data_IF_728158168741
#
_entry.id   IF_728158168741
#
_cell.length_a   1.000
_cell.length_b   1.000
_cell.length_c   1.000
_cell.angle_alpha   90.00
_cell.angle_beta   90.00
_cell.angle_gamma   90.00
#
_symmetry.space_group_name_H-M   'P 1'
#
loop_
_entity.id
_entity.type
_entity.pdbx_description
1 polymer ?
#
# COMPACT_ATOMS: atom_id res chain seq x y z
N UNK A 1 -9.55 2.45 -8.80
CA UNK A 1 -9.01 2.74 -7.62
C UNK A 1 -8.27 2.63 -7.16
N UNK A 2 -6.56 2.55 -6.83
CA UNK A 2 -5.75 1.87 -6.00
C UNK A 2 -5.54 2.43 -4.56
N UNK A 3 -5.88 2.04 -3.70
CA UNK A 3 -5.52 2.80 -2.35
C UNK A 3 -4.35 2.04 -1.82
N UNK A 4 -3.41 2.87 -0.79
CA UNK A 4 -2.36 1.98 0.12
C UNK A 4 -2.38 2.59 1.12
N UNK A 5 -2.54 1.30 1.59
CA UNK A 5 -2.57 0.86 3.44
C UNK A 5 -1.30 0.63 3.94
N UNK A 6 -0.77 1.24 4.68
CA UNK A 6 0.68 0.93 5.56
C UNK A 6 0.36 0.35 6.78
N UNK A 7 0.99 -0.43 7.11
CA UNK A 7 0.62 -0.85 8.61
C UNK A 7 1.97 -0.51 9.47
N UNK A 8 1.89 -0.48 10.62
CA UNK A 8 2.66 -0.51 11.52
C UNK A 8 3.88 0.46 11.65
N UNK A 9 3.65 1.52 10.84
CA UNK A 9 4.39 2.97 10.76
C UNK A 9 4.97 3.47 12.50
N UNK A 10 6.37 3.33 12.23
CA UNK A 10 6.88 3.67 13.57
C UNK A 10 7.83 4.95 13.40
N UNK A 11 7.56 6.16 13.59
CA UNK A 11 7.54 7.54 14.02
C UNK A 11 9.11 8.25 14.07
N UNK A 12 9.81 6.77 14.49
CA UNK A 12 11.57 6.94 14.77
C UNK A 12 11.96 6.21 13.47
N UNK A 13 11.72 5.35 13.45
CA UNK A 13 12.29 3.88 12.98
C UNK A 13 12.39 3.83 10.91
N UNK A 14 10.73 4.54 10.84
CA UNK A 14 9.88 4.02 9.69
C UNK A 14 10.23 5.18 8.80
N UNK A 15 10.13 6.74 9.24
CA UNK A 15 10.22 7.83 8.77
C UNK A 15 10.46 8.05 7.91
N UNK A 16 11.63 7.69 7.20
CA UNK A 16 12.12 7.83 5.89
C UNK A 16 11.38 6.62 4.62
N UNK A 17 11.06 5.29 4.94
CA UNK A 17 10.21 4.22 4.38
C UNK A 17 9.49 4.50 4.02
N UNK A 18 8.27 5.26 4.74
CA UNK A 18 7.11 5.26 4.92
C UNK A 18 6.73 6.29 4.08
N UNK A 19 7.69 7.65 4.17
CA UNK A 19 7.61 8.94 2.97
C UNK A 19 7.67 8.48 1.82
N UNK A 20 8.64 7.63 1.40
CA UNK A 20 8.77 6.54 0.35
C UNK A 20 7.72 5.84 -0.43
N UNK A 21 7.18 5.13 0.38
CA UNK A 21 5.83 4.45 0.05
C UNK A 21 4.81 5.32 -0.20
N UNK A 22 4.70 6.68 0.31
CA UNK A 22 3.79 7.73 0.05
C UNK A 22 4.32 8.38 -1.29
N UNK A 23 5.44 8.23 -1.54
CA UNK A 23 5.86 9.28 -2.89
C UNK A 23 5.57 7.88 -3.60
N UNK A 24 5.91 6.91 -3.72
CA UNK A 24 5.82 5.68 -4.87
C UNK A 24 4.12 5.60 -5.11
N UNK A 25 3.57 5.62 -4.06
CA UNK A 25 2.42 5.17 -4.60
C UNK A 25 1.81 6.37 -5.05
N UNK A 26 2.05 7.70 -5.23
CA UNK A 26 1.48 9.19 -5.82
C UNK A 26 2.20 8.76 -7.12
N UNK A 27 3.43 8.73 -7.19
CA UNK A 27 4.22 8.45 -8.37
C UNK A 27 3.63 7.47 -9.35
N UNK A 28 3.33 6.33 -9.03
CA UNK A 28 2.95 5.15 -9.53
C UNK A 28 0.66 4.97 -9.63
N UNK A 29 0.54 5.92 -9.75
CA UNK A 29 -0.95 5.92 -10.06
C UNK A 29 -1.85 5.79 -8.96
N UNK A 30 -1.16 5.73 -7.61
CA UNK A 30 -2.40 5.09 -6.61
C UNK A 30 -2.92 6.46 -6.13
N UNK A 31 -4.08 6.41 -5.90
CA UNK A 31 -5.12 7.43 -5.39
C UNK A 31 -4.74 8.18 -4.18
N UNK A 32 -4.41 7.02 -3.23
CA UNK A 32 -4.37 7.63 -1.71
C UNK A 32 -3.29 6.68 -1.08
N UNK A 33 -2.93 6.88 -0.01
CA UNK A 33 -2.12 6.65 0.70
C UNK A 33 -2.52 6.75 2.77
N UNK A 34 -3.06 5.39 3.32
CA UNK A 34 -3.15 5.47 4.57
C UNK A 34 -1.98 5.14 5.51
N UNK A 35 -1.72 6.09 6.22
CA UNK A 35 -0.95 5.13 7.34
C UNK A 35 -1.46 4.58 8.76
N UNK A 36 -1.24 3.63 8.90
CA UNK A 36 -1.48 3.35 10.47
C UNK A 36 0.02 2.52 11.32
N UNK A 37 -0.26 2.75 12.50
CA UNK A 37 0.81 2.55 13.45
C UNK A 37 0.83 3.95 14.15
N UNK A 38 2.03 4.34 14.56
CA UNK A 38 2.06 5.79 15.21
C UNK A 38 1.90 6.62 14.55
N UNK A 39 1.05 7.47 15.08
CA UNK A 39 0.81 9.19 14.82
C UNK A 39 2.48 9.62 14.39
N UNK A 40 2.25 10.26 12.99
CA UNK A 40 3.20 11.09 12.56
C UNK A 40 2.80 12.05 11.83
N UNK A 41 2.70 13.16 12.14
CA UNK A 41 2.03 14.35 11.01
C UNK A 41 3.14 14.84 10.47
N UNK A 42 4.52 15.02 11.10
CA UNK A 42 5.02 15.24 9.67
C UNK A 42 5.87 14.65 8.44
N UNK A 43 5.38 13.41 8.67
CA UNK A 43 5.40 12.44 7.56
C UNK A 43 4.15 12.57 6.75
N UNK A 44 2.82 12.72 7.31
CA UNK A 44 1.83 13.26 6.20
C UNK A 44 2.03 15.08 5.54
N UNK A 45 2.34 15.57 6.23
CA UNK A 45 2.72 17.05 5.84
C UNK A 45 3.52 16.88 4.61
N UNK A 46 4.78 15.59 4.71
CA UNK A 46 5.91 16.07 3.83
C UNK A 46 5.06 14.95 2.48
N UNK A 47 4.36 14.06 2.31
CA UNK A 47 4.04 14.05 1.46
C UNK A 47 2.84 14.29 0.74
N UNK A 48 1.62 15.51 1.59
CA UNK A 48 1.15 16.52 0.64
C UNK A 48 1.63 17.66 0.51
N UNK A 49 2.91 17.65 0.85
CA UNK A 49 3.56 18.99 0.02
C UNK A 49 4.36 18.34 -1.05
N UNK A 50 4.21 17.40 -1.51
CA UNK A 50 4.91 16.77 -2.68
C UNK A 50 3.60 16.66 -3.67
N UNK A 51 2.49 16.33 -2.92
CA UNK A 51 1.01 16.52 -3.90
C UNK A 51 1.02 17.58 -4.58
N UNK A 52 1.10 19.01 -3.54
CA UNK A 52 0.80 20.47 -3.67
C UNK A 52 1.78 21.09 -5.02
N UNK A 53 3.14 20.30 -5.03
CA UNK A 53 4.17 20.59 -5.76
C UNK A 53 3.93 20.00 -6.87
N UNK A 54 4.12 18.97 -7.39
CA UNK A 54 3.96 17.89 -8.17
C UNK A 54 2.38 17.49 -9.18
N UNK A 55 1.20 18.19 -8.07
CA UNK A 55 -0.18 17.42 -8.42
C UNK A 55 -0.50 16.59 -8.17
N UNK A 56 -2.24 16.89 -8.16
CA UNK A 56 -3.16 15.56 -7.36
C UNK A 56 -4.09 15.33 -8.53
N UNK A 57 -5.38 14.99 -7.85
CA UNK A 57 -5.53 14.25 -6.65
C UNK A 57 -4.77 13.07 -5.92
N UNK A 58 -4.34 13.56 -4.62
CA UNK A 58 -3.59 12.25 -4.32
C UNK A 58 -3.89 12.97 -2.19
N UNK A 59 -4.59 11.72 -2.04
CA UNK A 59 -5.11 11.91 -0.76
C UNK A 59 -4.05 11.09 0.12
N UNK A 60 -3.32 11.27 1.68
CA UNK A 60 -2.87 11.18 2.69
C UNK A 60 -3.76 11.47 3.58
N UNK A 61 -3.74 10.07 4.60
CA UNK A 61 -4.60 10.37 5.76
C UNK A 61 -3.50 9.28 6.92
N UNK A 62 -4.00 9.45 8.03
CA UNK A 62 -3.70 8.56 9.23
C UNK A 62 -5.07 7.87 9.97
N UNK A 63 -4.79 6.49 9.71
CA UNK A 63 -6.05 5.71 10.77
C UNK A 63 -5.26 4.70 11.50
N UNK A 64 -5.60 4.53 13.04
CA UNK A 64 -5.04 4.53 14.07
C UNK A 64 -5.46 3.09 13.73
N UNK A 65 -6.89 2.60 13.37
CA UNK A 65 -7.23 0.72 13.42
C UNK A 65 -7.01 0.75 11.49
N UNK A 66 -6.33 -0.10 11.61
CA UNK A 66 -6.10 -0.79 10.22
C UNK A 66 -7.45 -1.53 9.51
N UNK A 67 -7.20 -2.63 10.94
CA UNK A 67 -8.87 -3.55 10.64
C UNK A 67 -9.78 -2.50 10.13
N UNK A 68 -10.25 -1.56 10.98
CA UNK A 68 -11.59 -0.53 10.32
C UNK A 68 -11.33 -0.11 9.37
N UNK A 69 -10.33 0.19 8.71
CA UNK A 69 -9.92 0.68 7.50
C UNK A 69 -9.95 -0.98 6.43
N UNK A 70 -9.93 -1.53 6.48
CA UNK A 70 -9.49 -3.01 5.83
C UNK A 70 -11.33 -3.15 5.26
N UNK A 71 -11.90 -3.35 6.92
CA UNK A 71 -13.29 -3.59 7.02
C UNK A 71 -14.13 -2.52 6.42
N UNK A 72 -13.63 -1.30 6.20
CA UNK A 72 -14.38 -0.16 5.10
C UNK A 72 -14.34 -0.54 3.78
N UNK A 73 -13.16 -0.92 3.46
CA UNK A 73 -12.65 -0.92 1.97
C UNK A 73 -13.59 -2.00 1.31
N UNK A 74 -13.64 -2.75 2.21
CA UNK A 74 -13.96 -4.54 2.08
C UNK A 74 -15.80 -4.01 1.62
N UNK A 75 -16.17 -3.64 1.90
CA UNK A 75 -17.97 -3.03 2.24
C UNK A 75 -18.04 -1.85 1.04
N UNK A 76 -16.42 -1.23 0.98
CA UNK A 76 -16.90 -0.39 -0.68
C UNK A 76 -16.54 -1.09 -1.68
N UNK A 77 -16.47 -2.42 -1.55
CA UNK A 77 -16.32 -3.47 -2.82
C UNK A 77 -14.59 -3.45 -3.21
N UNK A 78 -13.58 -2.88 -2.49
CA UNK A 78 -12.40 -2.91 -2.95
C UNK A 78 -12.12 -4.76 -2.62
N UNK A 79 -11.03 -4.96 -3.34
CA UNK A 79 -10.36 -6.50 -3.46
C UNK A 79 -9.25 -6.02 -1.96
N UNK A 80 -8.82 -6.74 -1.02
CA UNK A 80 -7.67 -6.37 -0.42
C UNK A 80 -6.09 -7.24 -1.16
N UNK A 81 -5.50 -6.76 -1.59
CA UNK A 81 -3.79 -7.29 -1.74
C UNK A 81 -2.67 -7.04 -0.97
N UNK A 82 -2.70 -8.33 -0.23
CA UNK A 82 -1.51 -7.94 0.70
C UNK A 82 -0.07 -8.00 0.00
N UNK A 83 1.02 -7.50 0.27
CA UNK A 83 2.41 -7.78 -0.43
C UNK A 83 3.25 -8.10 0.20
N UNK A 84 3.08 -9.03 0.60
CA UNK A 84 4.55 -10.31 1.21
C UNK A 84 5.63 -11.15 0.83
N UNK A 85 6.47 -11.42 1.10
CA UNK A 85 7.32 -12.35 0.57
C UNK A 85 6.38 -13.92 0.47
N UNK A 86 6.20 -14.13 1.55
CA UNK A 86 5.19 -15.25 1.72
C UNK A 86 4.17 -16.04 0.82
N UNK A 87 3.73 -14.55 -0.25
CA UNK A 87 2.37 -14.70 -0.99
C UNK A 87 2.52 -15.78 -2.25
N UNK A 88 1.93 -15.50 -3.26
CA UNK A 88 1.80 -15.91 -4.35
C UNK A 88 3.02 -14.98 -5.17
N UNK A 89 3.49 -16.29 -6.16
CA UNK A 89 4.33 -15.02 -7.58
C UNK A 89 3.40 -14.24 -7.95
N UNK A 90 3.91 -12.89 -8.54
CA UNK A 90 2.97 -11.90 -8.86
C UNK A 90 2.67 -12.07 -10.27
N UNK A 91 3.70 -13.09 -11.08
CA UNK A 91 3.46 -13.51 -12.54
C UNK A 91 1.98 -14.55 -12.30
N UNK A 92 1.82 -15.17 -11.61
CA UNK A 92 1.04 -16.29 -11.35
C UNK A 92 -0.91 -15.07 -11.38
N UNK A 93 -0.57 -14.06 -10.59
CA UNK A 93 -2.17 -13.65 -10.50
C UNK A 93 -2.72 -12.28 -10.17
N UNK A 94 -1.49 -11.66 -11.21
CA UNK A 94 -1.52 -10.26 -11.79
C UNK A 94 -2.75 -9.63 -12.65
N UNK A 95 -2.64 -10.64 -13.40
CA UNK A 95 -3.64 -11.04 -14.53
C UNK A 95 -5.29 -10.64 -13.84
N UNK A 96 -5.42 -11.59 -12.69
CA UNK A 96 -6.36 -11.80 -11.71
C UNK A 96 -6.65 -10.09 -10.98
N UNK A 97 -5.59 -9.66 -10.65
CA UNK A 97 -5.91 -8.85 -9.71
C UNK A 97 -6.09 -7.40 -10.60
N UNK A 98 -5.51 -7.02 -11.88
CA UNK A 98 -6.32 -6.73 -12.96
C UNK A 98 -6.98 -6.71 -13.28
N UNK A 99 -8.15 -6.82 -13.51
CA UNK A 99 -9.47 -7.23 -13.36
C UNK A 99 -10.59 -6.87 -12.36
N UNK A 100 -9.52 -6.29 -10.77
CA UNK A 100 -10.24 -5.73 -10.03
C UNK A 100 -10.42 -3.96 -10.29
N UNK A 101 -11.42 -3.74 -10.33
CA UNK A 101 -11.38 -2.24 -10.26
C UNK A 101 -10.96 -1.20 -9.76
N UNK A 102 -11.33 -1.98 -7.82
CA UNK A 102 -10.86 -1.27 -6.85
C UNK A 102 -10.02 -2.34 -6.05
N UNK A 103 -8.79 -1.74 -5.90
CA UNK A 103 -7.94 -2.45 -4.71
C UNK A 103 -7.18 -1.76 -3.89
N UNK A 104 -7.09 -2.14 -2.62
CA UNK A 104 -6.74 -1.76 -1.51
C UNK A 104 -5.49 -2.66 -1.13
N UNK A 105 -4.17 -2.42 -1.58
CA UNK A 105 -3.06 -2.36 -1.23
C UNK A 105 -2.67 -2.45 0.07
N UNK A 106 -2.07 -3.59 0.68
CA UNK A 106 -1.77 -3.20 2.03
C UNK A 106 -0.52 -3.72 2.14
N UNK A 107 0.94 -3.25 2.79
CA UNK A 107 1.62 -3.48 3.14
C UNK A 107 2.41 -3.09 4.10
N UNK A 108 3.33 -3.96 4.59
CA UNK A 108 3.31 -3.43 6.21
C UNK A 108 5.04 -3.20 6.36
N UNK A 109 5.52 -2.91 7.76
CA UNK A 109 6.39 -3.24 8.38
C UNK A 109 7.11 -4.37 8.89
N UNK A 110 8.04 -4.36 9.76
CA UNK A 110 8.84 -5.73 9.77
C UNK A 110 8.15 -7.18 10.28
N UNK A 111 7.02 -7.15 11.08
CA UNK A 111 6.08 -7.84 11.29
C UNK A 111 4.59 -7.35 11.10
N UNK A 112 3.74 -8.24 10.43
CA UNK A 112 2.78 -7.93 10.20
C UNK A 112 1.61 -9.52 10.90
N UNK A 113 1.01 -8.72 11.48
CA UNK A 113 -0.40 -9.56 11.70
C UNK A 113 -0.76 -10.39 11.13
N UNK A 114 -0.98 -12.30 11.67
CA UNK A 114 -1.20 -13.23 11.14
C UNK A 114 -2.59 -13.00 10.33
N UNK A 115 -3.11 -12.29 11.40
CA UNK A 115 -4.99 -12.11 10.90
C UNK A 115 -4.99 -11.11 8.94
N UNK A 116 -3.73 -10.29 8.82
CA UNK A 116 -4.09 -9.94 7.46
C UNK A 116 -4.23 -10.78 6.38
N UNK A 117 -3.20 -11.71 6.55
CA UNK A 117 -3.07 -13.04 5.62
C UNK A 117 -4.40 -13.46 5.61
N UNK A 118 -5.24 -13.36 6.47
CA UNK A 118 -6.53 -14.28 6.62
C UNK A 118 -7.45 -13.52 5.58
N UNK A 119 -7.28 -12.20 6.12
CA UNK A 119 -8.44 -11.00 5.44
C UNK A 119 -8.28 -10.65 4.20
N UNK A 120 -6.76 -10.52 3.43
CA UNK A 120 -6.14 -10.66 2.28
C UNK A 120 -7.25 -11.56 1.33
N UNK A 121 -7.51 -10.83 0.65
CA UNK A 121 -7.95 -11.83 -0.72
C UNK A 121 -6.95 -12.23 -1.60
N UNK A 122 -5.84 -11.85 -1.70
CA UNK A 122 -4.74 -11.90 -2.70
C UNK A 122 -3.38 -11.49 -1.69
N UNK A 123 -2.73 -12.85 -1.00
CA UNK A 123 -1.70 -12.61 -0.65
C UNK A 123 -0.53 -13.06 -1.76
N UNK A 124 0.48 -11.51 -2.18
CA UNK A 124 1.19 -11.80 -3.25
C UNK A 124 2.16 -11.53 -2.93
N UNK A 125 3.46 -12.18 -3.87
CA UNK A 125 4.62 -11.21 -3.65
C UNK A 125 5.59 -11.59 -4.68
N UNK A 126 5.91 -10.03 -4.75
CA UNK A 126 6.24 -9.59 -5.81
C UNK A 126 8.24 -10.26 -6.16
N UNK A 127 8.54 -10.75 -5.30
CA UNK A 127 9.84 -12.27 -4.82
C UNK A 127 9.38 -12.52 -3.78
N UNK A 128 10.11 -13.95 -3.73
CA UNK A 128 9.91 -14.58 -2.24
C UNK A 128 11.15 -14.26 -1.64
N UNK A 129 12.12 -13.56 -1.98
CA UNK A 129 13.44 -13.18 -1.31
C UNK A 129 13.45 -11.58 -0.62
N UNK A 130 13.92 -11.81 0.75
CA UNK A 130 13.69 -10.55 1.16
C UNK A 130 13.75 -9.38 0.30
N UNK A 131 13.08 -7.96 0.61
CA UNK A 131 12.85 -6.85 -0.02
C UNK A 131 12.85 -5.85 1.03
N UNK A 132 12.85 -4.72 0.23
CA UNK A 132 11.80 -3.45 0.66
C UNK A 132 10.24 -3.69 0.46
N UNK A 133 9.86 -3.18 0.90
CA UNK A 133 8.16 -2.56 0.76
C UNK A 133 7.95 -1.97 -0.30
N UNK A 134 8.56 -0.75 -0.07
CA UNK A 134 8.89 0.32 -1.65
C UNK A 134 9.06 -0.29 -2.50
N UNK A 135 10.06 -1.42 -2.66
CA UNK A 135 10.56 -2.08 -4.43
C UNK A 135 8.94 -2.75 -4.54
N UNK A 136 8.43 -3.47 -3.21
CA UNK A 136 7.26 -4.16 -3.45
C UNK A 136 5.70 -3.86 -4.04
N UNK A 137 5.82 -2.42 -3.31
CA UNK A 137 4.89 -1.44 -3.88
C UNK A 137 4.95 -1.61 -4.96
N UNK A 138 6.04 -0.70 -5.96
CA UNK A 138 6.37 -0.35 -7.37
C UNK A 138 5.99 -1.38 -7.81
N UNK A 139 6.67 -2.39 -7.85
CA UNK A 139 6.53 -3.28 -9.13
C UNK A 139 5.20 -3.89 -9.07
N UNK A 140 4.25 -3.73 -8.29
CA UNK A 140 2.93 -4.41 -8.45
C UNK A 140 2.15 -3.35 -8.47
N UNK A 141 2.29 -1.99 -8.41
CA UNK A 141 1.90 -0.95 -9.08
C UNK A 141 1.71 -0.68 -10.76
N UNK A 142 3.11 -0.75 -10.58
CA UNK A 142 3.70 -1.19 -12.51
C UNK A 142 3.35 -2.12 -13.04
N UNK A 143 3.26 -3.39 -12.59
CA UNK A 143 2.36 -4.45 -13.28
C UNK A 143 0.63 -4.43 -13.17
N UNK A 144 0.41 -4.17 -11.99
CA UNK A 144 -1.01 -3.64 -12.31
C UNK A 144 -1.32 -3.10 -13.48
N UNK A 145 -0.50 -1.65 -13.50
CA UNK A 145 -1.42 -0.30 -14.32
C UNK A 145 -0.69 -0.75 -15.85
N UNK A 146 0.21 -2.02 -16.08
CA UNK A 146 1.03 -2.56 -17.46
C UNK A 146 1.66 -1.36 -18.17
N UNK A 147 2.55 -0.54 -17.38
CA UNK A 147 3.49 0.85 -17.26
C UNK A 147 2.56 1.70 -17.80
N UNK A 148 1.51 2.07 -17.46
CA UNK A 148 0.62 2.89 -18.07
C UNK A 148 -0.18 3.61 -17.00
N UNK A 149 0.83 3.86 -16.07
CA UNK A 149 0.73 4.70 -14.64
C UNK A 149 0.75 6.44 -14.84
#
# INVERSE_FOLDING_TARGET
MISVLRLGHRSQRDARISTHCGLVARALGASEIIYSGEPDPKLVESVKAVVKNWGGPFKVSYEKSWRKVIAKYKRKGFSICHLSMYGLPIQTIIKKVRKRRNVLVVIGAEKVPGEVYKLADYNIAVTNQPHSEVAALAVLLHEYFGGKE
#
